data_IF_114675035644
#
_entry.id   IF_114675035644
#
_cell.length_a   1.000
_cell.length_b   1.000
_cell.length_c   1.000
_cell.angle_alpha   90.00
_cell.angle_beta   90.00
_cell.angle_gamma   90.00
#
_symmetry.space_group_name_H-M   'P 1'
#
loop_
_entity.id
_entity.type
_entity.pdbx_description
1 polymer ?
#
# COMPACT_ATOMS: atom_id res chain seq x y z
N UNK A 1 -27.51 23.73 24.99
CA UNK A 1 -26.31 23.93 23.55
C UNK A 1 -24.98 23.23 24.30
N UNK A 2 -24.75 21.93 24.11
CA UNK A 2 -23.98 21.28 24.34
C UNK A 2 -23.37 21.08 23.09
N UNK A 3 -21.85 21.74 23.05
CA UNK A 3 -20.85 21.54 21.89
C UNK A 3 -20.19 20.47 21.52
N UNK A 4 -20.70 20.20 20.39
CA UNK A 4 -20.22 18.67 19.48
C UNK A 4 -18.60 18.68 19.71
N UNK A 5 -18.42 17.41 20.18
CA UNK A 5 -16.66 18.08 20.23
C UNK A 5 -16.45 17.30 18.66
N UNK A 6 -14.98 18.57 18.08
CA UNK A 6 -14.86 17.92 16.99
C UNK A 6 -13.97 16.65 16.68
N UNK A 7 -14.83 15.69 16.05
CA UNK A 7 -14.58 14.51 15.74
C UNK A 7 -13.61 14.51 14.46
N UNK A 8 -12.12 14.50 14.48
CA UNK A 8 -11.29 13.96 13.52
C UNK A 8 -11.47 12.56 13.78
N UNK A 9 -11.96 12.22 12.56
CA UNK A 9 -11.53 10.46 12.30
C UNK A 9 -10.45 10.06 12.32
N UNK A 10 -10.44 9.13 13.34
CA UNK A 10 -8.52 8.85 13.10
C UNK A 10 -8.49 7.82 12.21
N UNK A 11 -8.18 8.02 11.45
CA UNK A 11 -7.88 6.94 9.69
C UNK A 11 -7.17 5.81 10.39
N UNK A 12 -6.38 6.10 11.31
CA UNK A 12 -5.56 4.97 11.71
C UNK A 12 -5.69 3.58 11.71
N UNK A 13 -7.59 3.86 12.39
CA UNK A 13 -8.41 2.54 13.13
C UNK A 13 -9.46 2.87 12.04
N UNK A 14 -9.56 2.68 10.64
CA UNK A 14 -10.65 2.62 10.03
C UNK A 14 -10.63 1.24 10.05
N UNK A 15 -11.67 0.18 10.02
CA UNK A 15 -12.43 -0.94 10.28
C UNK A 15 -11.40 -1.62 8.91
N UNK A 16 -11.03 -3.23 9.69
CA UNK A 16 -10.54 -3.88 7.95
C UNK A 16 -11.55 -5.08 7.95
N UNK A 17 -12.00 -5.23 6.80
CA UNK A 17 -12.75 -6.52 6.46
C UNK A 17 -12.02 -7.53 6.37
N UNK A 18 -11.75 -8.81 7.38
CA UNK A 18 -10.96 -10.17 7.00
C UNK A 18 -11.72 -10.83 7.01
N UNK A 19 -12.27 -11.67 6.40
CA UNK A 19 -12.91 -12.84 6.03
C UNK A 19 -12.14 -14.04 5.54
N UNK A 20 -12.38 -15.49 6.19
CA UNK A 20 -11.71 -16.68 5.99
C UNK A 20 -12.27 -17.90 5.75
N UNK A 21 -12.07 -17.91 4.65
CA UNK A 21 -13.20 -19.59 3.92
C UNK A 21 -12.54 -20.54 3.76
N UNK A 22 -12.68 -21.69 4.11
CA UNK A 22 -12.31 -23.30 4.07
C UNK A 22 -12.71 -23.78 3.24
N UNK A 23 -12.19 -24.16 2.13
CA UNK A 23 -12.52 -25.07 1.46
C UNK A 23 -11.58 -26.49 0.76
N UNK A 24 -11.68 -27.55 1.67
CA UNK A 24 -10.92 -28.83 1.20
C UNK A 24 -9.99 -28.67 2.23
N UNK A 25 -8.99 -29.20 1.73
CA UNK A 25 -7.38 -29.17 2.10
C UNK A 25 -6.75 -27.21 2.25
N UNK A 26 -7.38 -26.71 1.81
CA UNK A 26 -6.98 -24.90 1.68
C UNK A 26 -8.10 -24.22 2.63
N UNK A 27 -7.45 -22.88 2.74
CA UNK A 27 -7.57 -21.97 3.74
C UNK A 27 -7.29 -20.88 2.56
N UNK A 28 -8.18 -20.35 2.75
CA UNK A 28 -8.38 -18.46 1.70
C UNK A 28 -8.54 -17.79 2.79
N UNK A 29 -7.56 -16.64 2.84
CA UNK A 29 -7.45 -15.54 3.72
C UNK A 29 -7.73 -14.04 3.00
N UNK A 30 -8.31 -13.01 3.33
CA UNK A 30 -8.34 -11.95 2.78
C UNK A 30 -8.09 -11.22 3.48
N UNK A 31 -8.02 -10.05 3.55
CA UNK A 31 -7.79 -8.58 4.13
C UNK A 31 -8.38 -7.64 3.09
N UNK A 32 -9.36 -6.81 3.37
CA UNK A 32 -9.68 -5.42 2.90
C UNK A 32 -9.53 -4.08 3.73
N UNK A 33 -8.77 -3.32 3.43
CA UNK A 33 -8.26 -1.79 4.39
C UNK A 33 -8.32 -1.00 2.91
N UNK A 34 -8.39 0.42 3.92
CA UNK A 34 -8.20 1.51 3.22
C UNK A 34 -7.04 2.15 2.23
N UNK A 35 -6.96 3.14 1.51
CA UNK A 35 -6.32 3.68 0.63
C UNK A 35 -5.09 4.18 1.51
N UNK A 36 -3.30 3.97 1.61
CA UNK A 36 -2.65 4.03 1.92
C UNK A 36 -2.60 6.05 1.67
N UNK A 37 -2.22 6.66 3.26
CA UNK A 37 -2.21 7.69 3.38
C UNK A 37 -0.75 8.28 3.07
N UNK A 38 -1.06 9.90 2.16
CA UNK A 38 -0.07 10.41 1.68
C UNK A 38 0.99 10.83 2.63
N UNK A 39 0.58 10.61 4.55
CA UNK A 39 1.86 11.22 5.07
C UNK A 39 1.67 10.57 6.47
N UNK A 40 2.70 10.18 7.58
CA UNK A 40 2.63 10.14 8.78
C UNK A 40 2.23 11.26 9.52
N UNK A 41 1.43 10.77 10.81
CA UNK A 41 0.93 11.39 11.26
C UNK A 41 2.25 12.38 12.34
N UNK A 42 3.53 11.48 12.68
CA UNK A 42 4.44 12.14 13.20
C UNK A 42 4.84 13.40 12.14
N UNK A 43 4.99 14.69 12.50
CA UNK A 43 6.17 15.64 11.49
C UNK A 43 6.95 15.11 11.20
N UNK A 44 8.11 14.46 12.32
CA UNK A 44 9.73 13.56 11.84
C UNK A 44 9.73 12.39 11.33
N UNK A 45 7.98 11.76 10.73
CA UNK A 45 8.47 10.42 10.78
C UNK A 45 8.29 9.82 12.06
N UNK A 46 8.01 8.71 11.68
CA UNK A 46 7.83 7.06 12.69
C UNK A 46 9.25 6.76 12.95
N UNK A 47 9.70 6.07 14.00
CA UNK A 47 11.42 4.94 13.94
C UNK A 47 11.07 3.93 13.71
N UNK A 48 12.19 3.68 12.95
CA UNK A 48 11.71 2.54 12.49
C UNK A 48 11.76 1.39 13.55
N UNK A 49 10.63 1.03 14.06
CA UNK A 49 10.09 -0.18 14.42
C UNK A 49 9.00 -0.97 14.48
N UNK A 50 8.31 -2.27 14.50
CA UNK A 50 8.00 -2.50 14.57
C UNK A 50 6.12 -2.20 14.26
N UNK A 51 6.09 -0.84 15.43
CA UNK A 51 5.03 -0.06 15.42
C UNK A 51 4.72 1.10 14.29
N UNK A 52 6.30 1.42 12.74
CA UNK A 52 5.96 2.11 12.13
C UNK A 52 5.09 2.15 11.22
N UNK A 53 4.29 3.35 10.79
CA UNK A 53 2.81 3.54 10.24
C UNK A 53 3.74 3.31 8.43
N UNK A 54 2.27 2.71 8.03
CA UNK A 54 2.51 2.07 6.52
C UNK A 54 3.15 2.75 5.69
N UNK A 55 2.86 4.47 5.74
CA UNK A 55 3.57 5.38 4.89
C UNK A 55 5.12 5.21 4.83
N UNK A 56 5.61 5.66 5.86
CA UNK A 56 7.32 5.69 6.23
C UNK A 56 7.49 3.81 5.75
N UNK A 57 6.90 2.86 6.51
CA UNK A 57 7.68 1.68 5.95
C UNK A 57 7.49 1.53 4.02
N UNK A 58 6.53 1.90 3.48
CA UNK A 58 6.53 2.11 2.03
C UNK A 58 7.79 3.02 1.39
N UNK A 59 7.72 4.26 2.20
CA UNK A 59 8.52 4.75 1.15
C UNK A 59 10.17 4.59 1.82
N UNK A 60 10.22 3.81 3.05
CA UNK A 60 11.41 2.91 2.82
C UNK A 60 12.25 1.87 2.05
N UNK A 61 11.14 0.66 1.81
CA UNK A 61 11.22 -0.05 1.77
C UNK A 61 11.01 -0.32 -0.24
N UNK A 62 10.68 0.85 -0.63
CA UNK A 62 10.36 0.87 -1.44
C UNK A 62 11.46 2.41 -2.43
N UNK A 63 12.31 1.89 -3.68
CA UNK A 63 13.03 3.09 -4.13
C UNK A 63 12.42 3.25 -5.40
N UNK A 64 11.02 3.83 -4.89
CA UNK A 64 10.38 4.27 -6.57
C UNK A 64 9.97 5.56 -6.37
N UNK A 65 10.31 6.85 -7.89
CA UNK A 65 10.42 8.14 -7.94
C UNK A 65 9.23 8.58 -7.12
N UNK A 66 7.85 7.69 -7.55
CA UNK A 66 6.39 8.07 -6.95
C UNK A 66 5.82 7.29 -6.68
N UNK A 67 5.38 7.19 -5.45
CA UNK A 67 4.44 6.55 -4.75
C UNK A 67 2.66 6.20 -6.09
N UNK A 68 2.28 5.04 -6.47
CA UNK A 68 1.01 5.20 -6.73
C UNK A 68 0.02 5.81 -5.93
N UNK A 69 -1.27 6.36 -7.03
CA UNK A 69 -2.38 7.54 -6.37
C UNK A 69 -2.89 6.43 -4.86
N UNK A 70 -3.12 5.40 -5.18
CA UNK A 70 -4.15 4.34 -4.55
C UNK A 70 -3.17 2.99 -4.46
N UNK A 71 -2.62 3.14 -2.87
CA UNK A 71 -2.22 2.01 -2.50
C UNK A 71 -3.09 1.15 -1.39
N UNK A 72 -3.56 0.18 -1.47
CA UNK A 72 -4.12 -0.68 -0.51
C UNK A 72 -2.99 -1.34 0.51
N UNK A 73 -2.05 -0.80 1.42
CA UNK A 73 -0.95 -1.23 1.42
C UNK A 73 -1.35 -2.29 2.31
N UNK A 74 -2.62 -2.43 3.12
CA UNK A 74 -2.49 -3.22 4.29
C UNK A 74 -3.60 -4.83 3.68
N UNK A 75 -3.79 -4.28 2.27
CA UNK A 75 -5.10 -5.71 1.72
C UNK A 75 -3.72 -6.50 1.34
N UNK A 76 -4.46 -7.70 1.47
CA UNK A 76 -3.46 -9.28 1.54
C UNK A 76 -4.68 -10.43 0.72
N UNK A 77 -4.25 -11.21 0.12
CA UNK A 77 -4.91 -12.38 -0.12
C UNK A 77 -3.94 -13.28 0.54
N UNK A 78 -4.03 -14.86 0.82
CA UNK A 78 -3.72 -15.86 1.61
C UNK A 78 -3.99 -16.86 0.86
N UNK A 79 -3.28 -17.79 0.04
CA UNK A 79 -3.86 -19.04 0.19
C UNK A 79 -2.97 -20.33 0.84
N UNK A 80 -3.36 -20.78 1.66
CA UNK A 80 -3.11 -21.47 2.67
C UNK A 80 -3.31 -23.17 2.28
N UNK A 81 -2.72 -24.14 2.24
CA UNK A 81 -2.60 -25.46 2.26
C UNK A 81 -2.37 -26.02 3.27
N UNK A 82 -2.89 -27.26 4.04
CA UNK A 82 -3.16 -27.81 5.13
C UNK A 82 -1.96 -28.39 5.28
N UNK A 83 -0.98 -29.04 4.36
CA UNK A 83 0.41 -29.38 4.23
C UNK A 83 1.82 -28.50 4.65
N UNK A 84 1.22 -27.15 4.88
CA UNK A 84 1.96 -25.73 5.17
C UNK A 84 2.52 -25.19 3.91
N UNK A 85 2.18 -25.62 3.07
CA UNK A 85 2.69 -24.43 1.34
C UNK A 85 1.54 -23.06 1.98
N UNK A 86 2.07 -22.14 1.32
CA UNK A 86 1.05 -21.01 1.54
C UNK A 86 2.09 -19.93 0.19
N UNK A 87 0.85 -19.15 -0.34
CA UNK A 87 1.02 -18.02 -0.94
C UNK A 87 0.23 -16.55 -0.45
N UNK A 88 1.04 -15.79 -0.52
CA UNK A 88 0.39 -14.41 0.03
C UNK A 88 0.38 -13.39 -1.48
N UNK A 89 -0.52 -12.63 -1.45
CA UNK A 89 -0.35 -11.43 -2.50
C UNK A 89 -0.52 -10.44 -1.89
N UNK A 90 0.30 -9.16 -1.74
CA UNK A 90 0.09 -8.17 -0.95
C UNK A 90 1.14 -7.01 -1.87
N UNK A 91 0.34 -5.75 -1.32
CA UNK A 91 0.82 -4.54 -2.66
C UNK A 91 2.18 -4.03 -2.12
N UNK A 92 3.11 -4.02 -1.30
CA UNK A 92 4.19 -3.92 -0.78
C UNK A 92 5.17 -5.32 -1.85
N UNK A 93 4.96 -6.76 -1.82
CA UNK A 93 6.51 -7.23 -2.20
C UNK A 93 5.63 -7.41 -3.31
N UNK A 94 4.64 -6.74 -4.23
CA UNK A 94 4.38 -6.23 -5.54
C UNK A 94 5.29 -5.53 -6.18
N UNK A 95 4.98 -4.35 -5.79
CA UNK A 95 6.28 -2.96 -5.79
C UNK A 95 7.66 -2.70 -6.07
N UNK A 96 8.16 -3.82 -4.79
CA UNK A 96 9.43 -4.11 -4.66
C UNK A 96 10.10 -4.70 -6.28
N UNK A 97 9.08 -5.05 -7.16
CA UNK A 97 9.34 -6.23 -8.25
C UNK A 97 9.14 -5.35 -9.25
N UNK A 98 9.00 -4.02 -9.09
CA UNK A 98 8.61 -2.72 -10.02
C UNK A 98 10.57 -1.95 -10.66
N UNK A 99 10.64 -1.94 -11.40
CA UNK A 99 11.58 -1.56 -12.34
C UNK A 99 11.74 -0.11 -11.72
N UNK A 100 12.01 0.72 -10.80
CA UNK A 100 12.28 2.51 -10.62
C UNK A 100 13.47 2.77 -11.79
N UNK A 101 14.27 1.83 -12.20
CA UNK A 101 15.45 2.77 -13.04
C UNK A 101 14.88 3.74 -14.04
N UNK A 102 15.58 4.72 -14.42
CA UNK A 102 15.14 5.75 -15.33
C UNK A 102 14.92 4.89 -17.05
N UNK A 103 14.03 4.14 -17.07
CA UNK A 103 13.75 3.97 -18.33
C UNK A 103 13.58 5.23 -19.36
N UNK A 104 14.42 4.81 -20.59
CA UNK A 104 14.50 5.87 -21.58
C UNK A 104 13.38 6.12 -22.47
N UNK A 105 12.18 6.35 -21.52
CA UNK A 105 11.40 6.56 -21.95
C UNK A 105 11.23 7.68 -23.27
N UNK A 106 11.69 7.47 -24.31
CA UNK A 106 11.16 8.41 -25.74
C UNK A 106 9.91 8.17 -25.95
N UNK A 107 9.40 9.08 -25.48
CA UNK A 107 7.99 9.67 -25.76
C UNK A 107 7.81 10.08 -27.55
N UNK A 108 7.34 9.31 -28.40
CA UNK A 108 7.43 9.49 -29.86
C UNK A 108 6.90 10.60 -30.17
N UNK A 109 6.07 11.12 -29.65
CA UNK A 109 5.59 12.87 -30.52
C UNK A 109 6.69 13.53 -29.38
N UNK A 110 7.10 13.83 -28.62
CA UNK A 110 7.83 14.39 -27.30
C UNK A 110 8.46 15.81 -28.22
N UNK A 111 9.20 15.23 -29.53
CA UNK A 111 9.83 16.53 -30.18
C UNK A 111 9.29 17.21 -31.62
N UNK A 112 7.26 16.79 -31.50
CA UNK A 112 6.94 17.72 -32.12
C UNK A 112 6.44 18.84 -31.25
N UNK A 113 6.11 18.56 -29.99
CA UNK A 113 5.88 19.65 -28.48
C UNK A 113 6.66 20.28 -28.31
N UNK A 114 8.64 20.04 -28.74
CA UNK A 114 9.35 21.04 -28.40
C UNK A 114 9.70 22.11 -29.62
N UNK A 115 9.74 21.35 -30.77
CA UNK A 115 9.76 22.25 -32.02
C UNK A 115 8.83 23.77 -32.29
N UNK A 116 7.35 23.38 -31.28
CA UNK A 116 6.32 23.99 -31.34
C UNK A 116 6.43 25.58 -30.65
N UNK A 117 7.70 25.22 -30.12
CA UNK A 117 7.87 26.67 -28.66
C UNK A 117 9.08 27.63 -29.57
#
# INVERSE_FOLDING_TARGET
METLPKGGIDILRLPVNTEEHKFQSWQVKYRQSHILHSKCSSESGCIDNDGCCLFCLYNRKLELPHMPDMVFGNNSLLLKHDNGCAIEFNALDALKRVNSGKLNIKIACADAWKESR
#
